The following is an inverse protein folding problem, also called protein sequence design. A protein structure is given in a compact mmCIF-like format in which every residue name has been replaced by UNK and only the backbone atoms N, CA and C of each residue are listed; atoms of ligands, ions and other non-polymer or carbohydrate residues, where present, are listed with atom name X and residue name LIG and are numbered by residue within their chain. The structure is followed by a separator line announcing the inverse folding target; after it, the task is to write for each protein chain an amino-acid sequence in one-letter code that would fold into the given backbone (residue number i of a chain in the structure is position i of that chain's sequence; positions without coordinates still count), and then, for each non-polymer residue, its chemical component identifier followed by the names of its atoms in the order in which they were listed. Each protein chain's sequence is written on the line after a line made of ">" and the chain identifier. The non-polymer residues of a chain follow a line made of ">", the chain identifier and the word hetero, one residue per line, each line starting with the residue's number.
data_IF_286032216302
#
_entry.id   IF_286032216302
#
_cell.length_a   1.000
_cell.length_b   1.000
_cell.length_c   1.000
_cell.angle_alpha   90.00
_cell.angle_beta   90.00
_cell.angle_gamma   90.00
#
_symmetry.space_group_name_H-M   'P 1'
#
loop_
_entity.id
_entity.type
_entity.pdbx_description
1 polymer ?
#
# COMPACT_ATOMS: atom_id res chain seq x y z
N UNK A 1 22.65 42.31 39.95
CA UNK A 1 22.10 42.14 38.29
C UNK A 1 22.31 40.46 38.31
N UNK A 2 21.11 40.10 38.12
CA UNK A 2 20.64 38.41 37.49
C UNK A 2 19.69 38.68 36.48
N UNK A 3 20.39 38.37 35.50
CA UNK A 3 19.33 38.49 34.25
C UNK A 3 17.73 37.50 33.89
N UNK A 4 16.77 38.04 33.78
CA UNK A 4 15.51 37.61 33.50
C UNK A 4 15.78 37.17 32.29
N UNK A 5 15.20 36.11 32.21
CA UNK A 5 14.97 34.66 30.59
C UNK A 5 13.99 35.12 30.42
N UNK A 6 13.41 35.53 29.16
CA UNK A 6 11.91 35.54 29.11
C UNK A 6 10.96 34.19 28.80
N UNK A 7 10.25 33.69 29.64
CA UNK A 7 9.02 32.63 29.33
C UNK A 7 8.98 32.45 27.80
N UNK A 8 9.06 31.10 27.06
CA UNK A 8 8.46 30.92 25.99
C UNK A 8 6.88 31.04 26.04
N UNK A 9 6.12 31.49 25.93
CA UNK A 9 5.07 31.45 25.05
C UNK A 9 4.41 31.08 23.82
N UNK A 10 4.15 29.73 23.79
CA UNK A 10 4.48 28.78 22.86
C UNK A 10 3.79 27.49 22.81
N UNK A 11 2.25 27.72 23.39
CA UNK A 11 1.55 26.08 23.64
C UNK A 11 2.03 25.28 22.49
N UNK A 12 2.27 24.48 22.07
CA UNK A 12 2.62 23.54 20.94
C UNK A 12 2.05 22.50 20.98
N UNK A 13 0.86 22.25 22.00
CA UNK A 13 -0.06 21.40 22.02
C UNK A 13 -1.77 21.85 22.04
N UNK A 14 -1.91 23.37 21.49
CA UNK A 14 -3.43 23.70 21.69
C UNK A 14 -4.06 22.59 20.70
N UNK A 15 -4.86 21.88 21.62
CA UNK A 15 -6.31 21.16 21.16
C UNK A 15 -7.11 21.43 19.91
N UNK A 16 -7.48 21.19 18.88
CA UNK A 16 -8.01 22.18 17.92
C UNK A 16 -9.52 22.45 18.27
N UNK A 17 -9.81 23.85 18.49
CA UNK A 17 -11.47 24.00 18.62
C UNK A 17 -12.50 23.54 18.24
N UNK A 18 -14.05 23.37 18.26
CA UNK A 18 -14.55 22.39 17.23
C UNK A 18 -15.02 23.91 16.17
N UNK A 19 -14.29 24.81 16.22
CA UNK A 19 -14.80 26.01 15.49
C UNK A 19 -13.37 25.33 14.39
N UNK A 20 -12.30 25.33 14.78
CA UNK A 20 -11.70 25.44 14.12
C UNK A 20 -11.26 24.22 12.99
N UNK A 21 -12.14 22.66 13.27
CA UNK A 21 -12.84 21.76 12.70
C UNK A 21 -13.37 22.26 11.94
N UNK A 22 -14.55 23.02 11.76
CA UNK A 22 -15.72 23.44 10.70
C UNK A 22 -14.88 24.30 9.74
N UNK A 23 -13.89 24.80 10.16
CA UNK A 23 -13.60 25.69 8.59
C UNK A 23 -12.42 25.00 7.84
N UNK A 24 -12.06 23.73 8.27
CA UNK A 24 -10.96 23.12 7.66
C UNK A 24 -11.58 21.65 6.91
N UNK A 25 -12.64 21.61 6.09
CA UNK A 25 -12.74 20.72 5.40
C UNK A 25 -11.41 19.62 4.55
N UNK A 26 -10.57 18.67 5.10
CA UNK A 26 -9.43 17.95 4.39
C UNK A 26 -10.23 17.30 3.47
N UNK A 27 -11.71 17.17 3.09
CA UNK A 27 -11.93 15.99 2.32
C UNK A 27 -11.82 16.56 0.82
N UNK A 28 -12.23 17.47 0.11
CA UNK A 28 -11.83 18.01 -1.25
C UNK A 28 -9.98 17.85 -1.80
N UNK A 29 -9.29 18.09 -0.74
CA UNK A 29 -7.67 17.44 -1.30
C UNK A 29 -7.38 15.62 -1.53
N UNK A 30 -8.20 15.00 -0.94
CA UNK A 30 -8.01 13.55 -0.68
C UNK A 30 -8.56 12.79 -2.19
N UNK A 31 -7.81 12.58 -2.73
CA UNK A 31 -8.40 11.46 -4.14
C UNK A 31 -9.23 11.01 -3.57
N UNK A 32 -10.15 10.43 -4.76
CA UNK A 32 -11.67 9.98 -4.38
C UNK A 32 -11.23 8.62 -4.77
N UNK A 33 -11.68 7.67 -3.61
CA UNK A 33 -11.55 6.81 -2.75
C UNK A 33 -12.63 6.18 -1.93
N UNK A 34 -12.09 4.83 -1.10
CA UNK A 34 -13.19 4.22 -0.45
C UNK A 34 -13.00 5.24 1.06
N UNK A 35 -11.86 5.06 1.08
CA UNK A 35 -10.72 5.87 2.71
C UNK A 35 -12.12 7.19 2.72
N UNK A 36 -11.86 8.07 2.18
CA UNK A 36 -12.50 9.21 1.81
C UNK A 36 -13.84 9.05 1.65
N UNK A 37 -14.68 8.30 1.29
CA UNK A 37 -15.80 8.07 1.64
C UNK A 37 -16.42 7.76 2.83
N UNK A 38 -15.65 7.29 3.57
CA UNK A 38 -15.83 6.68 5.06
C UNK A 38 -15.38 7.61 5.56
N UNK A 39 -14.57 8.47 5.66
CA UNK A 39 -13.87 9.85 6.46
C UNK A 39 -15.05 10.74 6.20
N UNK A 40 -15.66 11.03 5.25
CA UNK A 40 -16.71 11.99 4.65
C UNK A 40 -18.11 11.17 5.66
N UNK A 41 -18.03 10.05 5.89
CA UNK A 41 -19.28 9.33 6.89
C UNK A 41 -18.80 10.11 8.35
N UNK A 42 -17.94 9.31 8.34
CA UNK A 42 -17.49 9.85 9.72
C UNK A 42 -17.55 12.04 10.43
N UNK A 43 -17.36 12.66 9.40
CA UNK A 43 -17.52 13.94 9.24
C UNK A 43 -19.16 14.22 10.12
N UNK A 44 -19.51 13.64 8.78
CA UNK A 44 -21.36 13.76 8.70
C UNK A 44 -21.71 13.43 10.75
N UNK A 45 -21.38 11.89 10.86
CA UNK A 45 -21.98 11.27 12.15
C UNK A 45 -21.49 12.18 13.10
N UNK A 46 -20.12 12.66 12.96
CA UNK A 46 -19.60 13.55 13.83
C UNK A 46 -20.90 15.24 14.41
N UNK A 47 -21.21 15.49 12.97
CA UNK A 47 -22.09 16.63 12.67
C UNK A 47 -23.18 16.26 13.65
N UNK A 48 -23.77 15.39 13.57
CA UNK A 48 -24.81 14.62 13.86
C UNK A 48 -24.61 14.28 15.31
N UNK A 49 -23.96 14.38 15.69
CA UNK A 49 -23.80 13.98 17.43
C UNK A 49 -23.57 12.46 17.46
N UNK A 50 -23.32 11.89 16.70
CA UNK A 50 -22.78 10.33 16.68
C UNK A 50 -21.51 10.06 16.90
N UNK A 51 -21.15 10.25 17.83
CA UNK A 51 -19.73 10.36 18.36
C UNK A 51 -19.55 9.19 18.50
N UNK A 52 -19.98 7.64 18.56
CA UNK A 52 -19.31 6.16 18.37
C UNK A 52 -19.46 5.77 17.31
N UNK A 53 -20.26 6.44 16.27
CA UNK A 53 -20.27 5.91 14.93
C UNK A 53 -18.89 6.66 14.00
N UNK A 54 -18.93 7.96 14.24
CA UNK A 54 -17.91 8.85 14.27
C UNK A 54 -16.61 7.82 14.31
N UNK A 55 -16.29 7.46 15.16
CA UNK A 55 -14.96 6.99 15.66
C UNK A 55 -15.22 5.66 14.73
N UNK A 56 -15.99 5.03 14.37
CA UNK A 56 -16.02 3.79 13.93
C UNK A 56 -15.84 3.71 12.37
N UNK A 57 -16.42 4.90 12.43
CA UNK A 57 -16.21 5.39 10.35
C UNK A 57 -14.87 5.71 10.29
N UNK A 58 -14.14 6.57 11.48
CA UNK A 58 -12.47 7.13 11.36
C UNK A 58 -11.91 5.70 11.40
N UNK A 59 -12.39 4.65 12.01
CA UNK A 59 -11.17 3.31 11.87
C UNK A 59 -11.55 2.10 10.80
N UNK A 60 -12.92 2.37 9.76
CA UNK A 60 -12.88 1.98 8.82
C UNK A 60 -12.13 2.67 7.48
N UNK A 61 -12.02 3.75 7.57
CA UNK A 61 -11.04 4.46 6.68
C UNK A 61 -9.76 4.68 7.03
N UNK A 62 -9.35 3.94 8.03
CA UNK A 62 -8.04 3.42 8.76
C UNK A 62 -7.86 1.83 7.84
N UNK A 63 -8.62 1.44 8.33
CA UNK A 63 -8.75 -0.30 8.06
C UNK A 63 -8.58 -0.30 6.59
N UNK A 64 -8.96 0.18 6.06
CA UNK A 64 -8.68 0.55 3.86
C UNK A 64 -7.40 0.55 4.02
N UNK A 65 -7.23 1.70 4.44
CA UNK A 65 -5.53 2.13 4.20
C UNK A 65 -4.81 1.30 4.80
N UNK A 66 -4.61 1.18 5.75
CA UNK A 66 -3.32 0.40 6.41
C UNK A 66 -3.66 -1.22 6.93
N UNK A 67 -4.92 -1.22 7.73
CA UNK A 67 -4.87 -3.26 8.39
C UNK A 67 -5.53 -3.61 7.03
N UNK A 68 -6.26 -3.72 5.91
CA UNK A 68 -6.26 -4.68 5.13
C UNK A 68 -4.74 -5.30 4.50
N UNK A 69 -3.78 -4.79 4.82
CA UNK A 69 -2.76 -5.23 4.53
C UNK A 69 -1.81 -6.11 5.45
N UNK A 70 -2.63 -6.58 6.30
CA UNK A 70 -2.22 -7.33 7.70
C UNK A 70 -3.34 -7.63 8.11
N UNK A 71 -4.31 -8.55 6.96
CA UNK A 71 -5.07 -9.27 7.26
C UNK A 71 -4.75 -10.49 6.81
N UNK A 72 -4.64 -11.89 7.70
CA UNK A 72 -4.08 -13.03 7.62
C UNK A 72 -5.33 -13.51 7.06
N UNK A 73 -5.94 -13.69 7.17
CA UNK A 73 -7.17 -14.18 6.54
C UNK A 73 -6.95 -14.43 4.78
N UNK A 74 -6.64 -12.83 4.32
CA UNK A 74 -6.33 -13.19 2.81
C UNK A 74 -5.41 -13.63 2.59
N UNK A 75 -4.40 -14.51 3.08
CA UNK A 75 -3.08 -15.27 2.80
C UNK A 75 -3.64 -16.66 2.40
N UNK A 76 -4.82 -17.05 3.32
CA UNK A 76 -5.30 -18.42 3.17
C UNK A 76 -6.10 -18.29 1.69
N UNK A 77 -6.61 -17.68 1.79
CA UNK A 77 -7.34 -17.48 0.22
C UNK A 77 -6.64 -17.12 -1.20
N UNK A 78 -5.93 -16.61 -0.65
CA UNK A 78 -4.97 -16.51 -2.18
C UNK A 78 -3.93 -17.20 -2.25
N UNK A 79 -4.09 -18.53 -2.22
CA UNK A 79 -3.32 -20.00 -2.31
C UNK A 79 -3.76 -19.60 -4.30
N UNK A 80 -4.53 -19.54 -4.61
CA UNK A 80 -5.01 -19.78 -5.85
C UNK A 80 -4.59 -18.81 -7.17
N UNK A 81 -3.62 -17.80 -6.54
CA UNK A 81 -3.37 -16.59 -7.88
C UNK A 81 -2.00 -16.21 -7.39
N UNK A 82 -1.29 -17.08 -8.09
CA UNK A 82 0.91 -17.06 -8.05
C UNK A 82 1.58 -15.89 -8.48
N UNK A 83 2.24 -15.58 -7.88
CA UNK A 83 3.43 -14.25 -7.75
C UNK A 83 3.35 -12.93 -8.25
N UNK A 84 1.68 -12.77 -8.07
CA UNK A 84 1.20 -10.78 -8.00
C UNK A 84 0.18 -10.96 -7.02
N UNK A 85 0.18 -11.93 -6.18
CA UNK A 85 -0.77 -11.15 -5.05
C UNK A 85 0.41 -10.21 -4.02
N UNK A 86 -0.05 -9.14 -4.07
CA UNK A 86 0.54 -7.66 -3.59
C UNK A 86 0.67 -8.49 -1.79
N UNK A 87 1.99 -8.90 -1.35
CA UNK A 87 1.95 -9.36 -0.07
C UNK A 87 1.48 -9.20 0.96
N UNK A 88 1.00 -9.74 1.90
CA UNK A 88 0.75 -9.38 3.33
C UNK A 88 1.97 -9.25 4.07
N UNK A 89 1.51 -7.95 4.72
CA UNK A 89 2.13 -7.48 5.64
C UNK A 89 2.32 -7.55 7.06
N UNK A 90 1.55 -8.78 7.28
CA UNK A 90 1.40 -9.44 8.43
C UNK A 90 2.61 -9.76 8.55
N UNK A 91 3.13 -10.26 10.06
CA UNK A 91 4.75 -10.53 10.53
C UNK A 91 4.55 -12.16 10.13
N UNK A 92 5.74 -12.37 9.75
CA UNK A 92 5.90 -13.90 8.85
C UNK A 92 5.55 -15.02 10.21
N UNK A 93 5.27 -15.18 11.18
CA UNK A 93 4.76 -15.92 11.90
C UNK A 93 3.17 -15.65 12.23
N UNK A 94 2.94 -14.90 11.64
CA UNK A 94 1.23 -14.73 11.46
C UNK A 94 0.75 -15.31 10.79
N UNK A 95 1.23 -15.68 9.73
CA UNK A 95 0.69 -16.18 8.15
C UNK A 95 0.41 -17.44 8.24
N UNK A 96 0.72 -17.87 9.21
CA UNK A 96 0.64 -19.48 9.07
C UNK A 96 -0.38 -20.55 9.50
N UNK A 97 -0.98 -21.55 9.02
CA UNK A 97 -2.52 -21.79 9.14
C UNK A 97 -2.20 -21.98 10.83
N UNK A 98 -1.28 -22.98 11.30
CA UNK A 98 -1.05 -22.98 12.57
C UNK A 98 -1.63 -21.70 13.76
N UNK A 99 -0.61 -20.34 13.23
CA UNK A 99 -0.88 -19.91 14.45
C UNK A 99 -2.44 -19.08 14.12
N UNK A 100 -3.18 -18.98 12.98
CA UNK A 100 -4.17 -19.03 12.87
C UNK A 100 -5.63 -19.66 13.37
N UNK A 101 -5.35 -20.74 13.76
CA UNK A 101 -6.14 -21.63 14.11
C UNK A 101 -5.87 -21.83 15.75
N UNK A 102 -4.97 -21.54 16.17
CA UNK A 102 -4.41 -21.62 17.78
C UNK A 102 -4.63 -20.12 18.18
N UNK A 103 -4.45 -19.28 17.67
CA UNK A 103 -4.63 -17.56 18.28
C UNK A 103 -5.71 -17.05 17.77
N UNK A 104 -5.65 -16.95 17.09
CA UNK A 104 -7.24 -16.17 16.16
C UNK A 104 -8.86 -16.71 17.13
N UNK A 105 -9.30 -15.92 18.05
CA UNK A 105 -10.62 -16.29 18.26
C UNK A 105 -11.84 -15.49 17.94
N UNK A 106 -11.33 -14.37 17.59
CA UNK A 106 -12.83 -13.84 16.50
C UNK A 106 -12.00 -13.35 15.62
N UNK A 107 -13.38 -12.51 14.81
CA UNK A 107 -12.72 -11.51 13.55
C UNK A 107 -11.50 -10.60 13.73
N UNK A 108 -11.80 -10.09 14.46
CA UNK A 108 -10.61 -8.92 14.74
C UNK A 108 -9.39 -9.73 14.77
N UNK A 109 -8.82 -10.96 15.43
CA UNK A 109 -7.64 -11.39 15.54
C UNK A 109 -7.16 -12.12 13.99
N UNK A 110 -7.95 -11.73 13.00
CA UNK A 110 -6.91 -11.75 11.31
C UNK A 110 -5.98 -10.61 11.39
N UNK A 111 -6.00 -9.51 11.86
CA UNK A 111 -5.78 -8.35 11.88
C UNK A 111 -4.33 -8.64 12.37
N UNK A 112 -2.94 -8.88 11.96
CA UNK A 112 -1.88 -8.53 13.11
C UNK A 112 -0.82 -7.72 12.34
N UNK A 113 -0.93 -6.70 13.40
CA UNK A 113 0.49 -5.63 12.62
C UNK A 113 1.73 -6.17 13.03
N UNK A 114 2.35 -5.43 11.96
CA UNK A 114 4.01 -5.54 11.86
C UNK A 114 4.44 -4.32 12.67
N UNK A 115 4.34 -4.25 14.08
CA UNK A 115 4.75 -2.58 14.31
C UNK A 115 6.04 -1.97 13.76
N UNK A 116 7.17 -2.60 13.68
CA UNK A 116 8.07 -2.61 13.11
C UNK A 116 8.51 -1.70 11.59
N UNK A 117 7.56 -2.50 10.68
CA UNK A 117 6.52 -2.20 9.28
C UNK A 117 6.51 -0.89 9.50
N UNK A 118 5.66 -1.05 10.07
CA UNK A 118 4.40 0.31 10.18
C UNK A 118 4.99 1.13 10.79
N UNK A 119 5.98 1.33 11.71
CA UNK A 119 6.80 2.58 12.54
C UNK A 119 7.60 2.83 10.83
N UNK A 120 8.10 1.90 9.93
CA UNK A 120 9.08 2.67 8.90
C UNK A 120 8.26 3.19 8.36
N UNK A 121 7.06 2.20 7.47
CA UNK A 121 5.86 3.27 6.56
C UNK A 121 5.64 4.40 7.03
N UNK A 122 5.14 4.98 8.05
CA UNK A 122 4.78 6.17 9.13
C UNK A 122 5.78 6.91 8.74
N UNK A 123 7.05 6.20 8.97
CA UNK A 123 8.47 7.12 8.39
C UNK A 123 8.45 8.08 7.28
N UNK A 124 8.59 6.91 6.58
CA UNK A 124 8.36 7.31 4.91
C UNK A 124 7.28 8.04 4.40
N UNK A 125 6.09 8.06 4.56
CA UNK A 125 4.79 8.65 4.81
C UNK A 125 4.59 10.43 5.25
N UNK A 126 5.94 10.23 6.57
CA UNK A 126 5.79 11.32 7.10
C UNK A 126 4.18 11.58 7.98
N UNK A 127 4.17 10.39 8.36
CA UNK A 127 2.74 10.53 8.94
C UNK A 127 3.21 10.80 10.61
N UNK A 128 2.72 11.29 11.38
CA UNK A 128 2.82 11.17 13.32
C UNK A 128 2.26 9.96 13.56
N UNK A 129 3.64 9.43 14.07
CA UNK A 129 3.79 8.21 14.67
C UNK A 129 2.81 8.14 16.28
N UNK A 130 2.84 9.18 16.68
CA UNK A 130 1.42 9.23 17.88
C UNK A 130 0.27 9.20 17.73
N UNK A 131 -0.39 10.51 16.27
CA UNK A 131 -1.39 10.15 16.04
C UNK A 131 -2.24 9.06 15.52
N UNK A 132 -1.15 8.79 14.47
CA UNK A 132 -1.57 7.06 14.11
C UNK A 132 -1.73 6.40 15.17
N UNK A 133 -0.90 5.64 16.18
CA UNK A 133 -1.49 4.95 17.45
C UNK A 133 -2.48 5.46 18.00
N UNK A 134 -2.81 6.92 18.49
CA UNK A 134 -3.75 7.17 18.82
C UNK A 134 -5.37 6.93 18.24
N UNK A 135 -5.08 6.82 17.10
CA UNK A 135 -5.75 6.65 15.93
C UNK A 135 -6.51 5.07 15.90
N UNK A 136 -5.48 4.63 16.01
CA UNK A 136 -5.36 3.20 16.46
C UNK A 136 -6.10 2.80 17.71
N UNK A 137 -5.89 3.33 19.06
CA UNK A 137 -6.10 3.04 20.31
C UNK A 137 -7.70 3.31 20.35
N UNK A 138 -7.83 4.81 20.07
CA UNK A 138 -9.51 5.74 20.96
C UNK A 138 -10.32 4.68 19.47
N UNK A 139 -10.35 4.44 18.82
CA UNK A 139 -11.53 3.77 17.78
C UNK A 139 -11.34 2.20 17.89
N UNK A 140 -12.45 2.13 17.85
CA UNK A 140 -13.62 0.47 18.39
C UNK A 140 -12.49 -0.12 16.63
N UNK A 141 -11.98 -1.46 16.92
CA UNK A 141 -12.15 -2.38 16.58
C UNK A 141 -12.81 -2.94 15.45
N UNK A 142 -12.54 -2.96 13.54
CA UNK A 142 -14.03 -3.29 12.64
C UNK A 142 -12.93 -4.50 12.24
N UNK A 143 -13.91 -4.75 11.31
CA UNK A 143 -12.96 -5.94 10.66
C UNK A 143 -14.11 -6.19 9.23
N UNK A 144 -13.73 -6.66 8.19
CA UNK A 144 -14.74 -7.27 7.04
C UNK A 144 -13.67 -7.50 6.16
N UNK A 145 -13.93 -9.01 5.63
CA UNK A 145 -12.99 -9.81 4.38
C UNK A 145 -12.60 -9.23 3.56
N UNK A 146 -14.17 -9.27 2.63
CA UNK A 146 -13.79 -8.43 1.26
C UNK A 146 -14.77 -7.08 1.45
N UNK A 147 -14.55 -6.66 0.12
CA UNK A 147 -15.28 -4.82 0.18
C UNK A 147 -16.83 -4.94 0.20
N UNK A 148 -17.36 -6.05 -0.35
CA UNK A 148 -19.04 -6.16 0.24
C UNK A 148 -19.14 -6.67 1.28
N UNK A 149 -18.59 -7.24 1.83
CA UNK A 149 -18.83 -7.75 3.80
C UNK A 149 -19.22 -6.74 4.18
N UNK A 150 -20.55 -7.15 5.30
CA UNK A 150 -20.89 -5.89 6.32
C UNK A 150 -19.94 -6.00 7.59
N UNK A 151 -19.53 -4.77 7.23
CA UNK A 151 -18.83 -4.25 8.78
C UNK A 151 -19.22 -4.75 9.62
N UNK A 152 -17.81 -5.32 10.98
CA UNK A 152 -18.29 -5.61 11.91
C UNK A 152 -17.18 -4.72 12.78
N UNK A 153 -18.17 -4.44 14.56
CA UNK A 153 -17.51 -3.42 14.86
C UNK A 153 -17.47 -4.13 16.37
N UNK A 154 -16.22 -4.12 16.89
CA UNK A 154 -16.03 -4.38 18.16
C UNK A 154 -16.51 -3.62 19.26
N UNK A 155 -17.86 -3.87 19.45
CA UNK A 155 -18.29 -3.11 21.04
C UNK A 155 -17.58 -3.28 22.32
N UNK A 156 -16.51 -2.41 22.65
CA UNK A 156 -15.86 -2.28 24.29
C UNK A 156 -16.37 -1.06 24.98
N UNK A 157 -17.01 -1.23 26.14
CA UNK A 157 -17.35 -0.33 26.86
C UNK A 157 -16.27 0.69 27.03
N UNK A 158 -15.08 0.90 27.09
CA UNK A 158 -14.68 1.70 27.37
C UNK A 158 -14.41 2.95 26.57
N UNK A 159 -14.30 2.10 25.15
CA UNK A 159 -14.60 2.99 24.20
C UNK A 159 -15.57 3.92 23.65
N UNK A 160 -16.73 3.77 24.26
CA UNK A 160 -17.94 4.19 24.18
C UNK A 160 -18.38 5.23 26.12
N UNK A 161 -17.26 5.29 27.05
CA UNK A 161 -17.51 6.37 27.58
C UNK A 161 -18.03 7.41 27.04
N UNK A 162 -19.07 8.14 27.82
CA UNK A 162 -19.90 9.32 27.07
C UNK A 162 -18.77 10.54 27.65
N UNK A 163 -18.17 10.75 29.02
CA UNK A 163 -16.70 11.44 29.24
C UNK A 163 -16.37 11.53 28.29
N UNK A 164 -16.23 12.93 27.58
CA UNK A 164 -15.18 13.19 26.50
C UNK A 164 -15.25 12.90 25.13
N UNK A 165 -16.45 11.91 24.62
CA UNK A 165 -16.59 11.52 23.51
C UNK A 165 -16.52 12.26 22.39
N UNK A 166 -17.01 13.79 22.29
CA UNK A 166 -16.81 14.77 21.35
C UNK A 166 -15.16 15.24 21.01
N UNK A 167 -14.84 15.17 21.97
CA UNK A 167 -13.26 15.21 21.97
C UNK A 167 -12.26 14.53 21.54
N UNK A 168 -12.79 12.86 21.75
CA UNK A 168 -11.58 12.35 21.18
C UNK A 168 -12.78 12.19 19.73
N UNK A 169 -13.62 12.36 19.60
CA UNK A 169 -14.51 11.96 18.09
C UNK A 169 -13.37 12.96 17.48
N UNK A 170 -13.39 14.21 17.67
CA UNK A 170 -13.27 14.98 16.98
C UNK A 170 -11.40 15.23 16.93
N UNK A 171 -10.86 15.00 18.05
CA UNK A 171 -9.54 14.15 17.76
C UNK A 171 -8.97 13.47 16.66
N UNK A 172 -9.59 11.96 16.89
CA UNK A 172 -9.35 10.62 15.95
C UNK A 172 -9.58 11.59 14.58
N UNK A 173 -11.09 11.91 14.52
CA UNK A 173 -11.25 12.70 12.86
C UNK A 173 -10.54 13.82 12.35
N UNK A 174 -9.84 14.48 13.11
CA UNK A 174 -8.92 15.98 12.31
C UNK A 174 -7.66 15.25 12.35
N UNK A 175 -7.24 13.89 12.80
CA UNK A 175 -6.04 13.31 12.82
C UNK A 175 -5.99 12.11 11.24
N UNK A 176 -6.94 11.45 11.51
CA UNK A 176 -7.15 11.12 10.46
C UNK A 176 -6.92 11.41 9.01
N UNK A 177 -7.84 12.72 8.97
CA UNK A 177 -7.90 13.63 7.90
C UNK A 177 -6.35 13.65 7.96
N UNK A 178 -5.54 14.20 8.91
CA UNK A 178 -4.23 14.37 8.53
C UNK A 178 -3.13 13.45 8.08
N UNK A 179 -3.63 11.94 8.59
CA UNK A 179 -2.74 10.52 8.10
C UNK A 179 -2.97 10.65 6.59
N UNK A 180 -4.54 10.39 6.03
CA UNK A 180 -4.68 10.51 4.85
C UNK A 180 -3.66 11.49 4.01
N UNK A 181 -4.07 12.63 4.37
CA UNK A 181 -3.02 13.76 3.86
C UNK A 181 -1.97 13.02 3.14
N UNK A 182 -1.15 12.99 4.81
CA UNK A 182 0.04 12.63 4.45
C UNK A 182 0.55 11.57 3.81
N UNK A 183 0.13 10.79 3.85
CA UNK A 183 0.05 9.33 3.09
C UNK A 183 0.03 9.57 1.47
N UNK A 184 -0.90 10.35 0.96
CA UNK A 184 -1.39 10.72 -0.10
C UNK A 184 -0.01 11.57 -0.93
N UNK A 185 0.01 12.41 -0.35
CA UNK A 185 1.29 13.33 -0.52
C UNK A 185 2.39 12.67 -1.05
N UNK A 186 2.96 11.71 0.44
CA UNK A 186 4.34 10.84 -0.04
C UNK A 186 3.90 10.42 -1.47
N UNK A 187 2.80 9.52 -1.57
CA UNK A 187 2.18 8.66 -2.77
C UNK A 187 2.64 9.65 -3.80
N UNK A 188 2.30 10.69 -4.06
CA UNK A 188 2.32 11.92 -5.42
C UNK A 188 3.66 12.00 -5.08
N UNK A 189 4.46 12.35 -4.10
CA UNK A 189 5.84 13.03 -3.95
C UNK A 189 6.91 11.92 -4.79
N UNK A 190 6.12 10.59 -4.99
CA UNK A 190 7.18 9.24 -5.15
C UNK A 190 7.55 9.95 -6.61
N UNK A 191 8.34 10.45 -6.96
CA UNK A 191 9.28 10.27 -8.39
C UNK A 191 9.67 9.01 -8.53
N UNK A 192 8.95 8.19 -9.38
CA UNK A 192 9.88 6.83 -10.07
C UNK A 192 10.25 7.79 -11.61
N UNK A 193 11.52 7.65 -11.15
CA UNK A 193 12.09 7.34 -13.10
C UNK A 193 11.30 6.53 -13.54
N UNK A 194 10.24 6.83 -14.78
CA UNK A 194 9.21 5.76 -15.48
C UNK A 194 10.26 4.42 -15.31
N UNK A 195 10.53 3.56 -14.66
CA UNK A 195 11.47 2.74 -14.37
C UNK A 195 11.10 1.55 -14.82
N UNK A 196 11.93 1.66 -16.06
CA UNK A 196 12.23 0.24 -17.08
C UNK A 196 10.44 -0.08 -18.05
N UNK A 197 10.25 1.68 -18.53
CA UNK A 197 9.00 1.04 -19.66
C UNK A 197 9.65 0.36 -20.46
N UNK A 198 9.22 -1.03 -20.45
CA UNK A 198 8.97 -1.90 -21.59
C UNK A 198 8.77 -1.61 -23.01
N UNK A 199 10.08 -1.18 -23.88
CA UNK A 199 10.01 -0.81 -25.37
C UNK A 199 9.65 -1.72 -25.70
N UNK A 200 8.52 -1.47 -27.04
CA UNK A 200 8.66 -2.57 -27.46
C UNK A 200 9.58 -2.28 -28.64
N UNK A 201 9.82 -3.48 -29.10
CA UNK A 201 11.08 -4.02 -30.12
C UNK A 201 10.65 -4.95 -30.90
N UNK A 202 10.66 -4.62 -32.83
CA UNK A 202 10.74 -6.15 -33.21
C UNK A 202 11.78 -6.92 -34.27
N UNK A 203 12.14 -8.00 -33.84
CA UNK A 203 12.79 -8.68 -34.37
C UNK A 203 12.98 -8.62 -35.63
N UNK A 204 14.32 -8.41 -36.30
CA UNK A 204 14.49 -7.98 -37.90
C UNK A 204 14.91 -9.36 -38.69
N UNK A 205 14.92 -10.24 -37.94
CA UNK A 205 15.15 -11.81 -38.40
C UNK A 205 15.00 -12.65 -37.73
N UNK A 206 15.30 -13.98 -37.72
CA UNK A 206 15.18 -15.29 -36.84
C UNK A 206 15.97 -14.61 -35.86
N UNK A 207 15.55 -14.74 -34.67
CA UNK A 207 16.74 -14.23 -33.28
C UNK A 207 17.07 -15.41 -31.93
N UNK A 208 18.06 -15.67 -31.90
CA UNK A 208 17.98 -16.17 -30.56
C UNK A 208 17.83 -15.67 -28.72
N UNK A 209 17.10 -15.97 -28.08
CA UNK A 209 17.15 -15.87 -27.06
C UNK A 209 18.01 -16.55 -26.54
N UNK A 210 19.08 -16.04 -25.39
CA UNK A 210 19.98 -16.81 -24.75
C UNK A 210 19.75 -16.37 -23.37
N UNK A 211 20.31 -17.26 -22.27
CA UNK A 211 19.85 -17.56 -21.16
C UNK A 211 21.05 -16.56 -19.88
N UNK A 212 21.98 -16.32 -20.83
CA UNK A 212 22.83 -15.01 -20.74
C UNK A 212 23.02 -13.91 -21.79
N UNK A 213 23.61 -13.12 -21.81
CA UNK A 213 24.11 -11.62 -22.39
C UNK A 213 25.48 -12.71 -23.20
N UNK A 214 25.31 -13.60 -23.68
CA UNK A 214 26.43 -14.34 -24.25
C UNK A 214 26.08 -14.88 -25.26
N UNK A 215 26.69 -14.58 -26.77
CA UNK A 215 26.91 -15.81 -27.52
C UNK A 215 26.53 -17.01 -27.76
N UNK A 216 27.97 -17.52 -26.76
CA UNK A 216 28.13 -18.91 -27.02
C UNK A 216 26.98 -18.97 -25.41
N UNK A 217 26.47 -18.85 -24.79
CA UNK A 217 25.35 -19.19 -23.94
C UNK A 217 24.20 -20.44 -24.45
N UNK A 218 23.39 -20.64 -23.88
CA UNK A 218 22.04 -21.70 -24.40
C UNK A 218 21.23 -20.43 -24.58
N UNK A 219 21.11 -21.06 -25.88
CA UNK A 219 19.28 -20.52 -26.63
C UNK A 219 18.09 -21.16 -26.20
N UNK A 220 17.41 -20.58 -25.17
CA UNK A 220 16.36 -20.64 -24.66
C UNK A 220 15.31 -20.98 -25.69
N UNK A 221 14.98 -20.27 -26.43
CA UNK A 221 14.23 -19.71 -27.92
C UNK A 221 14.80 -19.12 -29.20
N UNK A 222 13.72 -19.71 -29.99
CA UNK A 222 13.90 -18.76 -31.53
C UNK A 222 12.90 -17.89 -31.53
N UNK A 223 12.67 -16.38 -31.89
CA UNK A 223 11.86 -15.56 -31.55
C UNK A 223 12.12 -15.64 -33.86
N UNK A 224 10.98 -15.65 -34.11
CA UNK A 224 11.06 -15.25 -35.04
C UNK A 224 10.95 -14.13 -36.23
N UNK A 225 11.49 -14.01 -37.04
CA UNK A 225 11.35 -12.90 -37.48
C UNK A 225 10.18 -11.77 -37.86
N UNK A 226 9.96 -10.55 -37.21
CA UNK A 226 8.85 -8.95 -37.65
C UNK A 226 7.76 -9.37 -36.43
N UNK A 227 8.58 -10.30 -35.14
CA UNK A 227 7.69 -10.38 -33.94
C UNK A 227 8.07 -9.62 -32.91
N UNK A 228 6.88 -9.16 -31.82
CA UNK A 228 7.28 -8.32 -31.02
C UNK A 228 8.00 -9.02 -30.02
N UNK A 229 8.85 -8.02 -29.21
CA UNK A 229 8.99 -8.72 -27.38
C UNK A 229 9.19 -7.59 -27.15
N UNK A 230 9.28 -7.91 -25.60
CA UNK A 230 9.33 -6.23 -24.56
C UNK A 230 10.50 -6.50 -24.00
N UNK A 231 11.37 -5.16 -24.53
CA UNK A 231 12.94 -4.87 -23.79
C UNK A 231 12.73 -4.47 -22.74
N UNK A 232 13.79 -4.31 -21.79
CA UNK A 232 13.79 -3.73 -20.28
C UNK A 232 15.05 -2.70 -20.35
N UNK A 233 16.50 -3.55 -20.41
CA UNK A 233 17.51 -2.87 -20.44
C UNK A 233 18.83 -3.54 -21.31
N UNK A 234 19.52 -2.82 -21.43
CA UNK A 234 20.47 -3.55 -22.61
C UNK A 234 22.09 -3.60 -21.29
N UNK A 235 22.62 -4.55 -21.83
CA UNK A 235 23.93 -4.80 -21.55
C UNK A 235 25.00 -5.11 -21.97
N UNK A 236 26.29 -5.25 -21.63
CA UNK A 236 27.50 -5.98 -22.63
C UNK A 236 27.49 -7.03 -22.16
N UNK A 237 27.57 -7.62 -23.38
CA UNK A 237 28.18 -9.41 -23.09
C UNK A 237 29.17 -9.21 -22.49
N UNK A 238 29.20 -10.92 -21.35
CA UNK A 238 30.08 -11.36 -20.40
C UNK A 238 30.98 -11.57 -21.11
N UNK A 239 31.09 -12.01 -22.54
CA UNK A 239 32.50 -12.77 -23.31
C UNK A 239 33.00 -11.81 -24.55
N UNK A 240 31.84 -11.23 -25.42
CA UNK A 240 32.27 -10.19 -26.59
C UNK A 240 31.65 -9.12 -26.38
N UNK A 241 32.20 -8.04 -27.05
CA UNK A 241 32.01 -6.67 -26.72
C UNK A 241 30.36 -6.50 -27.87
N UNK A 242 29.66 -7.03 -27.94
CA UNK A 242 28.25 -6.79 -28.43
C UNK A 242 27.37 -6.69 -27.13
N UNK A 243 26.07 -5.71 -27.38
CA UNK A 243 25.16 -5.66 -26.60
C UNK A 243 23.98 -6.78 -26.83
N UNK A 244 23.29 -6.42 -25.89
CA UNK A 244 21.89 -7.36 -25.49
C UNK A 244 21.51 -6.74 -24.59
N UNK A 245 19.84 -7.22 -25.71
CA UNK A 245 18.86 -6.57 -24.68
C UNK A 245 17.95 -7.83 -23.77
N UNK A 246 18.05 -7.79 -22.28
CA UNK A 246 16.61 -8.38 -21.56
C UNK A 246 15.78 -8.47 -22.49
N UNK A 247 14.89 -9.38 -22.73
CA UNK A 247 13.47 -9.45 -23.33
C UNK A 247 12.71 -10.71 -22.62
N UNK A 248 11.22 -9.57 -22.73
CA UNK A 248 10.40 -10.92 -22.30
C UNK A 248 9.10 -11.45 -23.77
N UNK A 249 9.34 -12.66 -24.12
CA UNK A 249 8.78 -12.98 -25.49
C UNK A 249 7.08 -14.00 -24.96
N UNK A 250 5.98 -13.73 -25.64
CA UNK A 250 5.07 -15.04 -25.24
C UNK A 250 4.87 -15.76 -26.55
N UNK A 251 5.18 -16.81 -26.51
CA UNK A 251 5.26 -17.56 -27.39
C UNK A 251 3.52 -18.26 -27.31
N UNK A 252 3.07 -19.70 -28.03
CA UNK A 252 1.89 -20.33 -28.37
C UNK A 252 2.89 -21.82 -28.10
N UNK A 253 2.83 -21.89 -27.11
CA UNK A 253 2.86 -23.72 -27.06
C UNK A 253 1.86 -24.84 -26.90
N UNK A 254 0.98 -24.76 -27.99
CA UNK A 254 -0.76 -25.33 -27.75
C UNK A 254 -1.66 -24.59 -27.89
N UNK A 255 -2.61 -24.21 -26.77
CA UNK A 255 -3.26 -23.76 -26.60
C UNK A 255 -2.98 -22.27 -25.36
N UNK A 256 -2.05 -22.75 -24.68
CA UNK A 256 -1.37 -22.23 -23.27
C UNK A 256 -0.49 -21.21 -24.00
N UNK A 257 -0.13 -19.98 -23.20
CA UNK A 257 0.63 -18.76 -23.58
C UNK A 257 1.88 -19.54 -22.50
N UNK A 258 3.26 -19.22 -23.40
CA UNK A 258 4.62 -19.91 -22.74
C UNK A 258 5.06 -18.12 -22.91
N UNK A 259 5.54 -17.70 -21.59
CA UNK A 259 6.60 -16.53 -21.56
C UNK A 259 7.93 -17.31 -21.50
N UNK A 260 8.72 -16.57 -22.50
CA UNK A 260 10.11 -16.42 -22.78
C UNK A 260 11.19 -15.44 -22.39
N UNK A 261 11.60 -15.52 -21.31
CA UNK A 261 12.65 -14.88 -20.77
C UNK A 261 14.26 -14.81 -20.87
N UNK A 262 15.08 -14.05 -21.22
CA UNK A 262 16.53 -14.40 -21.74
C UNK A 262 17.09 -12.58 -22.47
N UNK A 263 17.97 -13.13 -23.11
CA UNK A 263 18.85 -11.98 -24.30
C UNK A 263 19.01 -12.17 -25.52
N UNK A 264 18.76 -11.05 -25.98
CA UNK A 264 18.77 -10.93 -27.75
C UNK A 264 19.76 -9.98 -27.97
N UNK A 265 20.14 -9.84 -29.27
CA UNK A 265 21.22 -9.21 -29.59
C UNK A 265 20.57 -7.53 -29.98
N UNK A 266 21.27 -6.73 -29.77
CA UNK A 266 20.65 -5.51 -30.44
C UNK A 266 20.66 -5.18 -31.92
N UNK A 267 21.90 -5.87 -32.63
CA UNK A 267 21.76 -5.90 -33.61
C UNK A 267 20.51 -6.76 -34.09
N UNK A 268 19.37 -7.44 -33.75
CA UNK A 268 18.79 -8.48 -33.79
C UNK A 268 17.28 -7.87 -33.79
N UNK A 269 17.21 -6.88 -33.32
CA UNK A 269 16.00 -5.62 -32.73
C UNK A 269 16.16 -4.84 -33.77
N UNK A 270 14.74 -4.05 -33.72
CA UNK A 270 14.18 -2.65 -33.69
C UNK A 270 13.69 -1.81 -33.08
N UNK A 271 14.26 -1.45 -32.00
CA UNK A 271 13.15 -0.86 -30.87
C UNK A 271 12.18 0.27 -31.59
N UNK A 272 11.22 0.24 -30.77
CA UNK A 272 9.86 1.12 -30.97
C UNK A 272 9.38 2.29 -30.30
#
# INVERSE_FOLDING_TARGET
>A
MWNQHPEPTGSRWATPTSSEIQQNPGHPLLDDGEAKKLLQAAEKEHRDGNYGQCLADCRKAFFVTFETWYDTQRDLDNSSFGLLSDGSRAPYYARSKDYIEKNVKDHFGYVVLDHAQVDQDLTKEGIDHTGFWNVWRLTPQVYRHKAEDKWRVKHDPRLYDEDGFQERSALVLSTMTSILLARQNAHRAARYVEGHGQINAKVNKDANIYDRADKSGAVTHVVPNGKEVWTSYATEGMVDDDWYWWVMYSDKEGEKPVLVFGYVLEDDLILT
#
